data_IF_682840671449
#
_entry.id   IF_682840671449
#
_cell.length_a   1.000
_cell.length_b   1.000
_cell.length_c   1.000
_cell.angle_alpha   90.00
_cell.angle_beta   90.00
_cell.angle_gamma   90.00
#
_symmetry.space_group_name_H-M   'P 1'
#
loop_
_entity.id
_entity.type
_entity.pdbx_description
1 polymer ?
#
# COMPACT_ATOMS: atom_id res chain seq x y z
N UNK A 1 8.19 22.74 20.77
CA UNK A 1 7.49 21.39 21.42
C UNK A 1 6.18 21.20 20.82
N UNK A 2 5.24 22.04 20.87
CA UNK A 2 4.07 21.76 19.85
C UNK A 2 4.57 21.03 18.21
N UNK A 3 5.41 21.41 17.62
CA UNK A 3 5.48 21.18 15.84
C UNK A 3 6.31 19.71 16.33
N UNK A 4 6.92 19.17 16.95
CA UNK A 4 7.66 17.99 17.18
C UNK A 4 6.54 16.66 18.02
N UNK A 5 5.95 17.15 18.84
CA UNK A 5 4.57 16.55 19.28
C UNK A 5 3.65 16.42 18.20
N UNK A 6 3.30 17.04 17.29
CA UNK A 6 2.89 17.18 15.88
C UNK A 6 3.76 15.76 14.87
N UNK A 7 4.73 16.49 14.50
CA UNK A 7 5.15 15.11 13.56
C UNK A 7 4.83 13.48 14.31
N UNK A 8 5.79 13.80 15.76
CA UNK A 8 5.39 12.11 16.23
C UNK A 8 4.32 11.65 16.29
N UNK A 9 3.07 12.42 16.70
CA UNK A 9 1.35 12.06 16.87
C UNK A 9 1.79 11.67 15.02
N UNK A 10 2.18 12.28 13.97
CA UNK A 10 1.58 11.82 12.38
C UNK A 10 2.24 10.62 12.11
N UNK A 11 3.81 10.38 12.74
CA UNK A 11 4.52 8.99 12.00
C UNK A 11 3.36 8.35 13.17
N UNK A 12 3.00 8.40 14.26
CA UNK A 12 2.03 7.67 14.85
C UNK A 12 1.33 6.94 13.85
N UNK A 13 0.20 8.10 13.65
CA UNK A 13 -0.94 7.73 12.63
C UNK A 13 -0.36 6.67 11.24
N UNK A 14 0.53 6.94 11.18
CA UNK A 14 1.43 6.33 9.71
C UNK A 14 1.85 4.89 9.95
N UNK A 15 2.32 4.33 11.31
CA UNK A 15 2.47 3.61 11.76
C UNK A 15 0.69 2.51 12.06
N UNK A 16 -0.08 3.50 12.23
CA UNK A 16 -1.25 2.92 12.72
C UNK A 16 -1.81 2.70 11.15
N UNK A 17 -1.66 3.19 10.47
CA UNK A 17 -1.96 2.96 8.92
C UNK A 17 -1.30 1.19 8.24
N UNK A 18 -0.19 1.31 8.12
CA UNK A 18 0.32 0.56 7.32
C UNK A 18 0.42 -0.64 8.00
N UNK A 19 0.26 -1.07 10.06
CA UNK A 19 -0.23 -1.65 10.58
C UNK A 19 -1.41 -2.68 10.82
N UNK A 20 -2.70 -1.28 10.33
CA UNK A 20 -4.37 -2.03 9.69
C UNK A 20 -3.46 -2.56 8.55
N UNK A 21 -2.84 -2.01 7.54
CA UNK A 21 -3.31 -2.34 5.86
C UNK A 21 -2.35 -3.86 6.02
N UNK A 22 -1.47 -4.57 6.69
CA UNK A 22 -0.86 -5.67 6.99
C UNK A 22 -1.90 -6.96 8.04
N UNK A 23 -2.29 -6.03 9.06
CA UNK A 23 -3.86 -6.39 9.36
C UNK A 23 -4.71 -7.23 8.79
N UNK A 24 -5.45 -6.22 7.83
CA UNK A 24 -6.27 -6.95 6.71
C UNK A 24 -5.49 -7.83 6.18
N UNK A 25 -4.24 -7.89 5.19
CA UNK A 25 -3.68 -8.99 4.69
C UNK A 25 -3.94 -10.33 5.72
N UNK A 26 -3.43 -10.13 6.87
CA UNK A 26 -3.27 -11.22 7.54
C UNK A 26 -4.57 -11.82 8.05
N UNK A 27 -5.81 -11.50 8.02
CA UNK A 27 -7.15 -11.56 8.51
C UNK A 27 -7.91 -12.50 6.44
N UNK A 28 -7.18 -11.79 5.84
CA UNK A 28 -7.42 -12.34 4.04
C UNK A 28 -6.67 -13.91 4.38
N UNK A 29 -5.75 -14.32 5.08
CA UNK A 29 -4.74 -14.97 4.60
C UNK A 29 -5.21 -15.89 6.13
N UNK A 30 -5.95 -15.57 7.18
CA UNK A 30 -6.13 -16.87 8.10
C UNK A 30 -8.02 -17.16 7.58
N UNK A 31 -8.65 -16.25 7.09
CA UNK A 31 -9.86 -16.86 6.66
C UNK A 31 -9.71 -17.22 5.63
N UNK A 32 -8.77 -17.45 4.26
CA UNK A 32 -8.79 -18.54 3.34
C UNK A 32 -8.16 -19.91 3.95
N UNK A 33 -7.17 -19.81 4.82
CA UNK A 33 -6.44 -21.03 5.59
C UNK A 33 -7.91 -21.87 6.17
N UNK A 34 -8.53 -20.91 7.00
CA UNK A 34 -10.01 -21.89 7.90
C UNK A 34 -11.23 -22.18 6.73
N UNK A 35 -10.97 -21.42 5.85
CA UNK A 35 -12.18 -21.55 4.73
C UNK A 35 -13.40 -21.01 5.10
N UNK A 36 -13.10 -19.78 5.74
CA UNK A 36 -14.06 -18.89 6.51
C UNK A 36 -13.93 -17.61 5.47
N UNK A 37 -15.22 -16.39 5.72
CA UNK A 37 -15.45 -15.63 4.76
C UNK A 37 -15.01 -14.73 5.54
N UNK A 38 -14.20 -13.69 5.06
CA UNK A 38 -13.45 -12.21 5.97
C UNK A 38 -14.94 -11.53 6.34
N UNK A 39 -15.43 -10.66 7.45
CA UNK A 39 -16.43 -9.96 7.69
C UNK A 39 -16.89 -8.86 6.76
N UNK A 40 -17.98 -8.77 6.56
CA UNK A 40 -18.55 -7.48 5.41
C UNK A 40 -18.04 -6.35 5.46
N UNK A 41 -17.53 -6.00 6.70
CA UNK A 41 -16.72 -4.73 6.46
C UNK A 41 -15.82 -4.66 5.76
N UNK A 42 -15.14 -5.74 5.55
CA UNK A 42 -13.60 -6.00 4.35
C UNK A 42 -13.80 -5.73 3.28
N UNK A 43 -15.13 -6.33 2.56
CA UNK A 43 -15.78 -6.08 1.44
C UNK A 43 -16.02 -4.64 1.04
N UNK A 44 -16.80 -4.22 2.09
CA UNK A 44 -17.35 -2.59 1.99
C UNK A 44 -16.19 -1.80 1.61
N UNK A 45 -14.87 -2.22 2.33
CA UNK A 45 -13.46 -1.16 2.07
C UNK A 45 -12.88 -0.90 0.78
N UNK A 46 -12.96 -2.66 0.08
CA UNK A 46 -12.53 -3.29 -0.80
C UNK A 46 -13.46 -2.91 -2.09
N UNK A 47 -14.43 -2.40 -2.19
CA UNK A 47 -15.48 -1.69 -2.97
C UNK A 47 -15.28 -0.20 -2.65
N UNK A 48 -15.13 0.62 -1.89
CA UNK A 48 -15.00 1.73 -1.50
C UNK A 48 -13.78 2.02 -1.93
N UNK A 49 -12.73 1.21 -2.53
CA UNK A 49 -11.34 1.69 -3.21
C UNK A 49 -11.35 1.32 -4.49
N UNK A 50 -12.56 0.89 -4.56
CA UNK A 50 -12.87 0.88 -6.13
C UNK A 50 -12.52 2.16 -7.11
N UNK A 51 -12.38 2.40 -8.13
CA UNK A 51 -11.82 3.51 -9.00
C UNK A 51 -13.35 3.66 -9.58
N UNK A 52 -13.55 5.36 -9.67
CA UNK A 52 -14.81 5.29 -10.18
C UNK A 52 -15.14 5.69 -11.91
N UNK A 53 -13.79 5.44 -12.60
CA UNK A 53 -13.64 5.45 -14.04
C UNK A 53 -14.08 4.29 -14.55
N UNK A 54 -13.44 2.79 -13.69
CA UNK A 54 -13.80 1.32 -14.09
C UNK A 54 -14.54 0.70 -13.16
N UNK A 55 -16.08 0.97 -13.40
CA UNK A 55 -17.24 0.53 -12.65
C UNK A 55 -17.03 -0.77 -12.85
N UNK A 56 -16.26 -2.00 -13.00
CA UNK A 56 -16.12 -3.67 -12.82
C UNK A 56 -16.58 -3.52 -11.50
N UNK A 57 -17.88 -4.65 -11.36
CA UNK A 57 -18.22 -5.33 -10.62
C UNK A 57 -17.29 -6.02 -9.27
N UNK A 58 -16.58 -5.69 -8.30
CA UNK A 58 -15.78 -6.14 -7.26
C UNK A 58 -16.48 -7.66 -7.56
N UNK A 59 -15.89 -8.70 -7.12
CA UNK A 59 -16.57 -9.73 -6.17
C UNK A 59 -16.18 -10.04 -4.66
N UNK A 60 -17.21 -10.05 -4.34
CA UNK A 60 -16.68 -10.49 -2.79
C UNK A 60 -16.54 -11.73 -2.30
N UNK A 61 -15.34 -12.47 -2.78
CA UNK A 61 -15.69 -13.81 -2.33
C UNK A 61 -13.69 -13.73 -1.55
N UNK A 62 -13.80 -14.35 -0.46
CA UNK A 62 -12.76 -14.76 0.01
C UNK A 62 -11.87 -16.57 -0.22
N UNK A 63 -11.28 -15.73 -1.25
CA UNK A 63 -10.63 -17.13 -2.17
C UNK A 63 -9.09 -17.16 -2.35
N UNK A 64 -8.87 -18.41 -2.93
CA UNK A 64 -7.15 -18.42 -3.07
C UNK A 64 -6.53 -17.28 -4.09
N UNK A 65 -7.41 -17.19 -5.11
CA UNK A 65 -7.00 -16.52 -5.59
C UNK A 65 -6.82 -14.78 -5.31
N UNK A 66 -7.81 -14.27 -4.78
CA UNK A 66 -7.68 -12.72 -3.82
C UNK A 66 -6.60 -12.59 -3.05
N UNK A 67 -5.98 -13.91 -2.05
CA UNK A 67 -5.21 -14.26 -1.23
C UNK A 67 -3.75 -14.19 -2.09
N UNK A 68 -3.53 -14.96 -3.76
CA UNK A 68 -2.82 -14.65 -4.16
C UNK A 68 -1.95 -13.33 -5.07
N UNK A 69 -3.44 -12.97 -5.57
CA UNK A 69 -3.59 -11.28 -5.75
C UNK A 69 -2.40 -10.52 -4.51
N UNK A 70 -3.21 -10.51 -3.82
CA UNK A 70 -2.47 -9.88 -2.35
C UNK A 70 -1.13 -9.62 -1.85
N UNK A 71 -0.76 -11.28 -1.82
CA UNK A 71 0.54 -11.85 -2.10
C UNK A 71 1.42 -11.37 -2.68
N UNK A 72 1.02 -11.38 -3.99
CA UNK A 72 2.11 -10.72 -5.38
C UNK A 72 2.11 -9.00 -5.44
N UNK A 73 0.95 -8.88 -4.84
CA UNK A 73 1.21 -6.88 -4.90
C UNK A 73 2.51 -7.06 -3.44
N UNK A 74 1.75 -7.47 -2.32
CA UNK A 74 2.71 -7.36 -1.43
C UNK A 74 4.13 -7.72 -1.17
N UNK A 75 4.54 -9.15 -2.06
CA UNK A 75 6.13 -9.60 -2.04
C UNK A 75 6.50 -8.43 -3.73
N UNK A 76 5.74 -8.07 -4.55
CA UNK A 76 6.49 -6.95 -5.12
C UNK A 76 6.11 -5.64 -4.90
N UNK A 77 5.81 -5.00 -3.71
CA UNK A 77 5.94 -3.73 -2.92
C UNK A 77 7.27 -3.78 -2.21
N UNK A 78 7.82 -4.96 -1.63
CA UNK A 78 8.60 -5.08 -0.53
C UNK A 78 10.01 -5.04 -1.80
N UNK A 79 9.90 -6.25 -2.47
CA UNK A 79 10.77 -6.75 -3.31
C UNK A 79 11.36 -4.97 -4.22
N UNK A 80 10.01 -4.21 -5.16
CA UNK A 80 11.08 -2.87 -5.46
C UNK A 80 11.23 -1.82 -4.77
N UNK A 81 10.63 -1.89 -3.37
CA UNK A 81 10.94 -0.79 -2.09
C UNK A 81 12.52 -1.44 -1.80
N UNK A 82 12.96 -2.51 -1.62
CA UNK A 82 14.49 -2.87 -1.27
C UNK A 82 15.36 -2.01 -2.64
N UNK A 83 15.26 -2.22 -4.02
CA UNK A 83 15.71 -2.05 -4.95
C UNK A 83 15.68 -0.74 -4.96
N UNK A 84 14.92 0.14 -4.70
CA UNK A 84 14.38 1.69 -4.76
C UNK A 84 15.74 2.41 -3.40
N UNK A 85 15.52 1.47 -2.28
CA UNK A 85 16.50 1.87 -1.13
C UNK A 85 17.42 1.58 -1.37
N UNK A 86 18.40 0.67 -1.87
CA UNK A 86 19.46 0.61 -2.28
C UNK A 86 20.07 1.58 -3.39
N UNK A 87 18.98 1.58 -4.21
CA UNK A 87 19.76 2.93 -5.66
C UNK A 87 19.84 3.86 -4.94
N UNK A 88 19.18 4.84 -4.28
CA UNK A 88 19.27 5.87 -3.24
C UNK A 88 20.51 5.62 -2.53
N UNK A 89 20.54 4.63 -1.59
CA UNK A 89 21.79 4.19 -1.25
C UNK A 89 23.09 4.81 -2.07
N UNK A 90 23.09 3.83 -3.11
CA UNK A 90 24.33 4.15 -4.05
C UNK A 90 24.56 5.38 -4.28
N UNK A 91 23.50 6.16 -5.03
CA UNK A 91 23.57 7.43 -4.95
C UNK A 91 24.05 8.81 -4.21
N UNK A 92 23.51 8.65 -2.74
CA UNK A 92 23.54 9.30 -1.66
C UNK A 92 24.29 8.63 -0.34
N UNK A 93 25.32 9.03 -0.17
CA UNK A 93 26.41 8.66 1.38
C UNK A 93 25.24 9.17 2.65
N UNK A 94 24.26 10.52 2.09
CA UNK A 94 23.55 10.65 3.86
C UNK A 94 22.21 10.26 3.97
N UNK A 95 22.41 9.27 5.07
CA UNK A 95 20.88 8.39 5.39
C UNK A 95 19.68 9.50 5.75
N UNK A 96 19.74 10.74 5.95
CA UNK A 96 18.44 11.42 5.91
C UNK A 96 17.96 11.62 4.43
N UNK A 97 19.02 11.85 2.99
CA UNK A 97 18.48 11.95 1.84
C UNK A 97 18.10 10.84 1.21
N UNK A 98 18.80 9.65 1.33
CA UNK A 98 18.20 8.27 0.78
C UNK A 98 16.52 8.32 1.87
N UNK A 99 16.36 8.54 3.18
CA UNK A 99 15.25 8.16 3.51
C UNK A 99 14.04 9.25 3.29
N UNK A 100 14.22 10.39 2.55
CA UNK A 100 13.28 11.14 2.34
C UNK A 100 12.60 10.79 0.78
N UNK A 101 13.77 10.76 -0.27
CA UNK A 101 13.41 9.94 -1.41
C UNK A 101 12.72 8.13 -2.01
N UNK A 102 13.27 7.92 -0.56
CA UNK A 102 12.41 6.43 -0.67
C UNK A 102 11.30 6.60 -0.61
N UNK A 103 10.90 7.37 1.09
CA UNK A 103 9.57 7.92 1.53
C UNK A 103 8.64 8.65 0.15
N UNK A 104 9.21 9.42 -0.71
CA UNK A 104 8.65 9.80 -2.05
C UNK A 104 8.26 8.63 -2.64
N UNK A 105 9.14 7.60 -3.44
CA UNK A 105 8.96 6.48 -3.95
C UNK A 105 8.24 5.60 -3.49
N UNK A 106 7.70 5.58 -2.47
CA UNK A 106 6.91 4.42 -1.68
C UNK A 106 5.18 4.20 -2.32
N UNK A 107 4.86 5.71 -2.55
CA UNK A 107 3.48 5.73 -2.83
C UNK A 107 3.46 5.46 -4.48
N UNK A 108 4.99 5.87 -5.29
CA UNK A 108 4.78 5.30 -6.55
C UNK A 108 4.85 3.61 -6.67
N UNK A 109 5.20 3.19 -6.21
CA UNK A 109 5.89 1.58 -5.75
C UNK A 109 4.23 1.00 -5.35
N UNK A 110 3.82 1.50 -4.42
CA UNK A 110 2.22 1.43 -4.59
C UNK A 110 1.30 1.60 -5.24
N UNK A 111 1.15 2.27 -6.18
CA UNK A 111 0.56 2.43 -7.47
C UNK A 111 1.45 1.39 -8.60
N UNK A 112 2.27 1.25 -9.07
CA UNK A 112 2.73 0.63 -9.82
C UNK A 112 2.37 -0.78 -9.15
N UNK A 113 2.49 -1.45 -8.74
CA UNK A 113 2.36 -2.69 -8.34
C UNK A 113 0.75 -3.05 -8.32
N UNK A 114 -0.21 -2.22 -7.63
CA UNK A 114 -1.50 -1.91 -7.75
C UNK A 114 -1.50 -2.67 -9.35
N UNK A 115 -1.70 -1.42 -9.93
CA UNK A 115 -1.77 -1.77 -11.48
C UNK A 115 -1.20 -2.91 -11.70
N UNK A 116 -0.18 -3.00 -11.80
CA UNK A 116 0.98 -4.42 -12.41
C UNK A 116 0.30 -5.81 -11.54
N UNK A 117 -0.44 -5.76 -10.42
CA UNK A 117 -1.11 -6.80 -9.72
C UNK A 117 -2.26 -7.20 -10.53
N UNK A 118 -3.46 -5.59 -11.10
CA UNK A 118 -4.58 -5.90 -11.69
C UNK A 118 -4.10 -6.72 -13.16
N UNK A 119 -3.39 -6.01 -14.16
CA UNK A 119 -2.69 -6.25 -15.43
C UNK A 119 -2.36 -7.77 -15.23
N UNK A 120 -1.66 -8.31 -14.32
CA UNK A 120 -1.19 -9.66 -14.45
C UNK A 120 -1.92 -10.66 -14.12
N UNK A 121 -2.37 -11.78 -15.30
CA UNK A 121 -3.28 -12.76 -15.24
C UNK A 121 -2.89 -13.90 -14.44
N UNK A 122 -2.99 -13.83 -12.51
CA UNK A 122 -3.35 -14.19 -11.89
C UNK A 122 -3.95 -15.66 -11.73
N UNK A 123 -5.02 -15.42 -12.76
CA UNK A 123 -5.93 -16.46 -12.82
C UNK A 123 -5.62 -17.44 -13.79
N UNK A 124 -6.26 -18.46 -13.47
CA UNK A 124 -6.03 -19.97 -14.35
C UNK A 124 -6.41 -20.04 -15.48
N UNK A 125 -7.26 -19.31 -16.22
CA UNK A 125 -7.69 -19.47 -17.58
C UNK A 125 -7.99 -18.48 -18.37
N UNK A 126 -7.24 -18.35 -19.81
CA UNK A 126 -7.54 -17.53 -20.73
C UNK A 126 -9.02 -16.88 -20.99
N UNK A 127 -10.31 -17.79 -20.47
CA UNK A 127 -10.99 -17.23 -21.23
C UNK A 127 -11.94 -17.05 -20.23
N UNK A 128 -12.22 -16.48 -18.92
CA UNK A 128 -12.66 -16.42 -17.72
C UNK A 128 -12.80 -14.85 -17.82
N UNK A 129 -14.41 -14.10 -17.30
CA UNK A 129 -14.35 -12.77 -17.20
C UNK A 129 -13.35 -12.30 -16.03
N UNK A 130 -12.20 -11.60 -16.15
CA UNK A 130 -11.14 -10.98 -15.38
C UNK A 130 -11.92 -10.55 -13.90
N UNK A 131 -11.75 -11.16 -13.16
CA UNK A 131 -12.57 -11.28 -11.68
C UNK A 131 -11.63 -10.44 -10.79
N UNK A 132 -12.26 -8.99 -10.67
CA UNK A 132 -11.47 -8.27 -9.37
C UNK A 132 -12.11 -8.21 -8.29
N UNK A 133 -11.38 -8.79 -7.11
CA UNK A 133 -11.57 -9.70 -5.71
C UNK A 133 -11.72 -8.06 -4.77
N UNK A 134 -12.77 -8.40 -4.16
CA UNK A 134 -12.92 -6.60 -2.96
C UNK A 134 -11.85 -6.92 -2.00
N UNK A 135 -11.71 -7.78 -1.33
CA UNK A 135 -10.30 -7.81 -0.72
C UNK A 135 -9.38 -7.68 -0.75
N UNK A 136 -8.69 -7.96 -2.30
CA UNK A 136 -7.24 -7.74 -2.64
C UNK A 136 -7.36 -6.06 -2.86
N UNK A 137 -8.38 -5.22 -3.36
CA UNK A 137 -8.45 -3.63 -3.71
C UNK A 137 -8.29 -3.46 -2.38
N UNK A 138 -9.12 -4.01 -1.23
CA UNK A 138 -9.19 -2.93 0.00
C UNK A 138 -8.26 -3.17 0.42
N UNK A 139 -6.75 -4.41 0.72
CA UNK A 139 -5.47 -4.47 1.05
C UNK A 139 -4.74 -3.69 0.17
N UNK A 140 -4.90 -3.57 -1.28
CA UNK A 140 -4.12 -2.57 -1.63
C UNK A 140 -4.04 -0.92 -1.55
N UNK A 141 -5.68 -0.49 -1.52
CA UNK A 141 -6.06 0.41 -1.52
C UNK A 141 -5.96 1.10 0.03
N UNK A 142 -5.71 0.25 0.90
CA UNK A 142 -4.59 0.74 1.95
C UNK A 142 -3.67 1.04 2.42
N UNK A 143 -2.85 -0.23 1.45
CA UNK A 143 -1.39 0.27 1.50
C UNK A 143 -1.12 1.98 0.68
N UNK A 144 -1.93 2.03 -0.63
CA UNK A 144 -1.67 3.20 -1.66
C UNK A 144 -1.92 4.48 0.05
N UNK A 145 -3.11 4.44 0.92
CA UNK A 145 -3.25 5.35 1.59
C UNK A 145 -2.21 5.84 2.36
N UNK A 146 -1.91 4.66 3.05
CA UNK A 146 -0.63 4.99 3.70
C UNK A 146 0.51 5.10 3.45
N UNK A 147 1.31 4.88 2.18
CA UNK A 147 1.77 5.76 1.35
C UNK A 147 2.07 7.10 1.09
N UNK A 148 0.46 7.36 1.13
CA UNK A 148 -0.19 8.72 0.54
C UNK A 148 0.49 9.71 1.97
N UNK A 149 0.00 8.89 3.14
CA UNK A 149 0.36 9.55 4.20
C UNK A 149 1.96 9.96 4.91
N UNK A 150 2.38 8.64 4.33
CA UNK A 150 4.10 8.82 4.18
C UNK A 150 4.43 10.08 3.62
N UNK A 151 4.21 10.01 2.11
CA UNK A 151 4.43 10.92 1.32
C UNK A 151 4.40 12.58 1.47
N UNK A 152 2.92 13.04 2.52
CA UNK A 152 2.23 14.10 3.12
C UNK A 152 3.70 14.62 4.25
N UNK A 153 4.03 13.56 5.10
CA UNK A 153 4.59 13.87 6.35
C UNK A 153 6.24 13.98 5.81
N UNK A 154 6.54 13.40 4.76
CA UNK A 154 8.21 13.78 4.03
C UNK A 154 7.95 15.03 3.02
N UNK A 155 7.24 15.14 2.53
CA UNK A 155 7.34 16.15 2.17
C UNK A 155 6.84 17.81 2.91
N UNK A 156 6.37 17.78 3.78
CA UNK A 156 5.92 18.05 5.07
C UNK A 156 7.26 18.54 6.02
N UNK A 157 8.16 17.72 6.02
CA UNK A 157 9.38 17.53 6.89
C UNK A 157 10.50 18.43 6.17
N UNK A 158 10.13 17.86 4.88
CA UNK A 158 11.63 18.46 3.69
C UNK A 158 11.18 20.30 3.22
N UNK A 159 9.95 20.73 3.60
CA UNK A 159 9.85 21.58 3.54
C UNK A 159 10.14 22.46 4.80
N UNK A 160 9.98 22.06 6.07
CA UNK A 160 10.83 22.69 7.35
C UNK A 160 12.18 22.49 7.18
N UNK A 161 12.76 21.52 6.63
CA UNK A 161 14.17 21.77 7.02
C UNK A 161 14.59 22.89 6.03
N UNK A 162 14.05 23.63 5.06
CA UNK A 162 13.98 24.40 4.08
C UNK A 162 14.06 25.48 4.64
N UNK A 163 12.91 25.97 5.51
CA UNK A 163 12.66 27.34 6.27
C UNK A 163 13.56 27.29 7.52
N UNK A 164 14.25 26.15 8.05
CA UNK A 164 14.74 26.27 8.83
C UNK A 164 16.07 26.63 8.52
N UNK A 165 16.78 26.30 7.64
CA UNK A 165 17.77 26.31 6.83
C UNK A 165 17.86 27.83 5.79
N UNK A 166 17.23 28.95 6.09
CA UNK A 166 17.29 30.22 5.29
C UNK A 166 16.57 31.09 5.90
N UNK A 167 17.14 31.60 6.99
CA UNK A 167 17.01 32.70 8.20
C UNK A 167 17.15 34.07 6.99
#
# INVERSE_FOLDING_TARGET
MVYYLFYLFFAFIICLAYGFSFYLYLLLELSVKQKKEVPNWFYRIGQSMQDRIHRVKLEDRTNYDALKQSRFFLRGMLLLSFFTYLFFHAKSHAISSVLFNFGKAQFVICFVMKELTQYWNLGSSPKEKRSYYSPSFAISGCFIISSVLLLLFVVSMEQLRFHISFP
#
